data_IF_843059315933
#
_entry.id   IF_843059315933
#
_cell.length_a   1.000
_cell.length_b   1.000
_cell.length_c   1.000
_cell.angle_alpha   90.00
_cell.angle_beta   90.00
_cell.angle_gamma   90.00
#
_symmetry.space_group_name_H-M   'P 1'
#
loop_
_entity.id
_entity.type
_entity.pdbx_description
1 polymer ?
#
# COMPACT_ATOMS: atom_id res chain seq x y z
N UNK A 1 -8.04 44.74 5.91
CA UNK A 1 -9.37 43.84 6.02
C UNK A 1 -10.34 43.15 5.07
N UNK A 2 -10.13 43.69 3.71
CA UNK A 2 -10.17 43.09 2.54
C UNK A 2 -9.23 41.53 2.55
N UNK A 3 -7.95 41.51 2.88
CA UNK A 3 -7.36 40.26 2.52
C UNK A 3 -7.68 39.23 3.65
N UNK A 4 -8.11 39.66 4.42
CA UNK A 4 -8.70 38.66 5.81
C UNK A 4 -9.61 37.97 5.39
N UNK A 5 -10.45 39.25 4.59
CA UNK A 5 -12.19 38.16 4.23
C UNK A 5 -11.75 37.19 2.93
N UNK A 6 -10.36 38.18 1.51
CA UNK A 6 -10.13 36.90 0.12
C UNK A 6 -9.03 35.29 0.74
N UNK A 7 -8.79 35.65 2.01
CA UNK A 7 -7.99 34.19 2.63
C UNK A 7 -9.46 33.48 3.56
N UNK A 8 -10.26 33.88 3.77
CA UNK A 8 -10.65 33.28 4.57
C UNK A 8 -12.36 32.46 3.44
N UNK A 9 -12.71 33.35 2.21
CA UNK A 9 -13.13 32.72 1.20
C UNK A 9 -12.02 31.56 0.36
N UNK A 10 -11.09 31.70 -0.05
CA UNK A 10 -10.54 30.94 -0.22
C UNK A 10 -10.25 29.27 0.49
N UNK A 11 -10.21 29.68 1.98
CA UNK A 11 -9.72 28.31 2.78
C UNK A 11 -11.43 27.87 3.22
N UNK A 12 -12.85 28.40 2.81
CA UNK A 12 -13.84 28.02 2.64
C UNK A 12 -14.26 26.70 1.45
N UNK A 13 -13.63 27.93 0.04
CA UNK A 13 -13.87 27.39 -1.05
C UNK A 13 -12.76 25.76 -1.36
N UNK A 14 -11.68 25.72 -0.97
CA UNK A 14 -10.78 24.81 -0.64
C UNK A 14 -11.33 23.58 0.43
N UNK A 15 -12.05 24.09 1.46
CA UNK A 15 -12.62 23.07 2.39
C UNK A 15 -14.11 22.43 1.98
N UNK A 16 -14.87 23.25 1.54
CA UNK A 16 -15.73 22.55 0.57
C UNK A 16 -15.45 21.75 -0.94
N UNK A 17 -14.26 22.14 -1.62
CA UNK A 17 -13.34 21.08 -2.42
C UNK A 17 -12.95 19.47 -1.87
N UNK A 18 -12.29 19.81 -0.62
CA UNK A 18 -12.07 18.89 -0.02
C UNK A 18 -12.87 18.07 0.65
N UNK A 19 -14.21 18.17 1.09
CA UNK A 19 -15.61 17.84 1.36
C UNK A 19 -16.45 16.87 -0.04
N UNK A 20 -16.03 17.70 -0.94
CA UNK A 20 -16.93 17.19 -2.45
C UNK A 20 -16.15 15.62 -2.34
N UNK A 21 -14.82 15.79 -2.83
CA UNK A 21 -13.62 14.58 -3.26
C UNK A 21 -13.89 14.20 -2.26
N UNK A 22 -13.93 13.96 -0.76
CA UNK A 22 -14.22 12.82 0.27
C UNK A 22 -15.61 12.05 0.06
N UNK A 23 -17.07 12.89 0.20
CA UNK A 23 -17.77 12.70 -0.26
C UNK A 23 -17.80 10.82 -1.38
N UNK A 24 -17.36 11.63 -2.96
CA UNK A 24 -17.07 10.89 -3.96
C UNK A 24 -16.25 9.64 -3.99
N UNK A 25 -15.33 9.65 -3.00
CA UNK A 25 -14.48 8.93 -2.51
C UNK A 25 -15.61 7.56 -1.70
N UNK A 26 -15.98 7.88 -0.70
CA UNK A 26 -16.73 7.33 -0.11
C UNK A 26 -18.13 6.71 -0.23
N UNK A 27 -18.59 6.56 -1.52
CA UNK A 27 -19.48 6.51 -2.95
C UNK A 27 -18.92 5.86 -3.65
N UNK A 28 -17.81 5.90 -3.99
CA UNK A 28 -17.07 4.45 -4.52
C UNK A 28 -16.53 4.06 -3.49
N UNK A 29 -15.86 3.92 -2.43
CA UNK A 29 -15.55 2.84 -1.66
C UNK A 29 -16.70 2.21 -0.83
N UNK A 30 -17.79 2.56 -0.97
CA UNK A 30 -19.22 1.98 -0.74
C UNK A 30 -19.65 0.60 -1.22
N UNK A 31 -19.94 1.51 -3.05
CA UNK A 31 -20.43 0.66 -4.02
C UNK A 31 -19.04 -0.19 -4.26
N UNK A 32 -17.95 -0.55 -4.19
CA UNK A 32 -16.90 -1.73 -4.50
C UNK A 32 -16.85 -2.20 -2.93
N UNK A 33 -17.58 -1.98 -1.88
CA UNK A 33 -17.64 -2.64 -0.59
C UNK A 33 -18.65 -3.72 -0.80
N UNK A 34 -19.70 -3.24 -0.97
CA UNK A 34 -20.83 -3.54 -1.38
C UNK A 34 -21.29 -4.86 -2.18
N UNK A 35 -20.02 -4.77 -3.33
CA UNK A 35 -19.62 -5.73 -4.57
C UNK A 35 -18.56 -6.50 -4.06
N UNK A 36 -17.97 -6.50 -2.98
CA UNK A 36 -16.61 -7.18 -2.85
C UNK A 36 -15.33 -7.20 -3.67
N UNK A 37 -15.62 -6.36 -3.70
CA UNK A 37 -14.50 -6.07 -5.18
C UNK A 37 -13.36 -4.95 -4.37
N UNK A 38 -13.49 -4.54 -3.12
CA UNK A 38 -12.40 -3.88 -2.18
C UNK A 38 -12.28 -4.30 -0.74
N UNK A 39 -11.04 -4.84 -0.20
CA UNK A 39 -11.32 -5.43 0.64
C UNK A 39 -11.48 -4.25 2.21
N UNK A 40 -12.98 -4.88 3.30
CA UNK A 40 -13.45 -4.07 3.98
C UNK A 40 -12.21 -3.41 4.95
N UNK A 41 -10.69 -3.92 5.24
CA UNK A 41 -10.01 -3.45 6.39
C UNK A 41 -9.50 -2.23 5.43
N UNK A 42 -9.10 -2.04 4.22
CA UNK A 42 -8.83 -1.26 3.21
C UNK A 42 -9.34 0.15 3.18
N UNK A 43 -10.69 0.00 2.68
CA UNK A 43 -11.88 0.61 3.19
C UNK A 43 -11.61 1.47 4.60
N UNK A 44 -11.65 1.26 5.59
CA UNK A 44 -10.80 1.77 7.15
C UNK A 44 -9.79 2.48 6.52
N UNK A 45 -8.70 1.91 6.67
CA UNK A 45 -7.63 2.73 5.86
C UNK A 45 -7.91 3.77 5.77
N UNK A 46 -8.59 4.19 4.34
CA UNK A 46 -8.44 4.68 3.35
C UNK A 46 -9.28 5.69 4.06
N UNK A 47 -10.08 5.65 4.74
CA UNK A 47 -11.36 6.52 5.30
C UNK A 47 -10.53 7.29 6.62
N UNK A 48 -9.85 6.97 6.96
CA UNK A 48 -8.77 7.44 8.00
C UNK A 48 -7.57 8.10 7.75
N UNK A 49 -6.86 7.41 6.49
CA UNK A 49 -6.23 8.47 5.89
C UNK A 49 -6.15 9.96 5.07
N UNK A 50 -7.42 9.90 4.69
CA UNK A 50 -7.89 10.80 4.16
C UNK A 50 -7.42 10.78 1.91
N UNK A 51 -6.69 9.66 2.28
CA UNK A 51 -5.60 9.78 0.69
C UNK A 51 -5.55 8.34 0.37
N UNK A 52 -5.53 8.03 -1.17
CA UNK A 52 -5.51 6.64 -1.43
C UNK A 52 -4.06 6.14 -1.09
N UNK A 53 -3.42 5.51 -0.46
CA UNK A 53 -2.04 4.62 0.03
C UNK A 53 -2.70 2.37 0.06
N UNK A 54 -1.54 2.57 -0.83
CA UNK A 54 -0.68 2.77 -1.35
C UNK A 54 -1.26 3.30 -2.69
N UNK A 55 -0.53 4.62 -3.46
CA UNK A 55 -0.93 4.89 -4.81
C UNK A 55 -0.76 3.53 -5.80
N UNK A 56 -1.98 4.02 -6.49
CA UNK A 56 -1.58 3.17 -7.67
C UNK A 56 -0.29 3.63 -8.87
N UNK A 57 0.45 1.98 -8.87
CA UNK A 57 1.72 2.40 -9.61
C UNK A 57 1.53 3.50 -10.71
N UNK A 58 2.81 4.30 -11.04
CA UNK A 58 2.82 5.21 -12.11
C UNK A 58 1.69 6.95 -11.46
N UNK A 59 1.43 6.91 -10.70
CA UNK A 59 0.80 8.05 -9.98
C UNK A 59 1.61 9.04 -9.26
N UNK A 60 2.55 10.19 -9.66
CA UNK A 60 2.98 11.02 -9.11
C UNK A 60 2.37 11.70 -7.77
N UNK A 61 2.64 11.66 -6.73
CA UNK A 61 1.68 12.53 -5.67
C UNK A 61 3.48 13.46 -5.25
N UNK A 62 3.06 14.61 -5.35
CA UNK A 62 3.37 15.35 -4.55
C UNK A 62 3.41 15.56 -2.72
N UNK A 63 3.51 14.56 -2.55
CA UNK A 63 3.90 14.13 -0.76
C UNK A 63 5.27 14.04 -0.48
N UNK A 64 5.13 15.11 0.85
CA UNK A 64 7.52 15.03 1.45
C UNK A 64 6.48 12.87 1.61
N UNK A 65 8.34 12.69 2.13
CA UNK A 65 8.61 11.91 2.61
C UNK A 65 8.01 11.65 4.23
N UNK A 66 8.04 12.70 4.79
CA UNK A 66 7.10 12.92 5.96
C UNK A 66 5.73 12.86 6.02
N UNK A 67 5.09 13.62 5.36
CA UNK A 67 3.60 13.49 5.31
C UNK A 67 2.89 12.16 5.19
N UNK A 68 4.11 11.29 4.04
CA UNK A 68 4.25 9.95 3.37
C UNK A 68 4.18 8.78 4.92
N UNK A 69 5.04 9.17 5.48
CA UNK A 69 5.10 8.33 6.76
C UNK A 69 3.82 8.34 7.77
N UNK A 70 3.18 9.40 8.17
CA UNK A 70 2.22 9.85 8.50
C UNK A 70 1.37 9.20 8.17
N UNK A 71 0.91 9.23 7.11
CA UNK A 71 -0.38 8.75 6.54
C UNK A 71 -0.33 7.31 6.71
N UNK A 72 0.89 7.16 6.34
CA UNK A 72 1.31 5.40 6.54
C UNK A 72 0.75 5.03 7.91
N UNK A 73 0.62 5.63 8.70
CA UNK A 73 0.99 5.34 10.28
C UNK A 73 -0.68 5.74 10.71
N UNK A 74 -1.38 6.62 10.14
CA UNK A 74 -2.57 7.07 10.61
C UNK A 74 -3.26 5.45 9.57
N UNK A 75 -3.34 4.63 8.55
CA UNK A 75 -3.87 4.25 7.91
C UNK A 75 -3.73 2.81 8.37
N UNK A 76 -2.38 2.04 8.92
CA UNK A 76 -1.79 1.43 9.73
C UNK A 76 -2.35 1.16 10.84
N UNK A 77 -2.53 2.16 11.77
CA UNK A 77 -2.95 2.40 12.80
C UNK A 77 -5.05 2.20 12.73
N UNK A 78 -5.19 2.64 11.47
CA UNK A 78 -7.08 2.59 11.48
C UNK A 78 -7.21 0.85 11.40
N UNK A 79 -6.28 0.02 9.87
CA UNK A 79 -6.58 -1.47 10.20
C UNK A 79 -6.28 -1.98 11.73
N UNK A 80 -5.44 -1.61 12.54
CA UNK A 80 -5.22 -2.01 13.98
C UNK A 80 -6.18 -2.22 14.90
N UNK A 81 -6.96 -0.57 14.58
CA UNK A 81 -8.66 -0.52 15.36
C UNK A 81 -9.02 -1.63 14.55
N UNK A 82 -9.50 -1.78 13.49
CA UNK A 82 -10.40 -2.71 12.70
C UNK A 82 -9.73 -4.00 12.92
N UNK A 83 -9.02 -4.49 13.30
CA UNK A 83 -8.28 -5.92 13.71
C UNK A 83 -9.21 -6.58 15.22
N UNK A 84 -8.48 -5.09 16.12
CA UNK A 84 -9.14 -5.36 17.48
C UNK A 84 -10.41 -5.20 17.70
N UNK A 85 -11.36 -4.62 16.75
CA UNK A 85 -12.88 -4.61 16.82
C UNK A 85 -13.50 -6.39 16.23
N UNK A 86 -12.58 -7.28 15.81
CA UNK A 86 -12.72 -8.31 15.57
C UNK A 86 -14.25 -8.58 14.72
N UNK A 87 -14.63 -7.44 13.55
CA UNK A 87 -15.67 -7.47 12.85
C UNK A 87 -15.21 -8.53 11.36
N UNK A 88 -13.86 -8.58 11.28
CA UNK A 88 -13.58 -9.24 10.59
C UNK A 88 -12.77 -11.04 10.68
N UNK A 89 -13.34 -11.70 10.31
CA UNK A 89 -13.42 -13.48 10.92
C UNK A 89 -11.91 -13.88 10.49
N UNK A 90 -11.48 -12.98 9.54
CA UNK A 90 -9.90 -13.26 8.99
C UNK A 90 -8.93 -13.15 10.15
N UNK A 91 -7.88 -14.26 10.33
CA UNK A 91 -6.70 -14.19 11.23
C UNK A 91 -5.99 -13.10 10.81
N UNK A 92 -6.01 -12.04 12.27
CA UNK A 92 -4.88 -11.10 11.56
C UNK A 92 -3.86 -10.86 10.92
N UNK A 93 -3.17 -11.75 10.80
CA UNK A 93 -2.06 -11.60 9.48
C UNK A 93 -2.55 -11.83 8.28
N UNK A 94 -3.38 -12.38 7.96
CA UNK A 94 -4.08 -12.47 6.75
C UNK A 94 -4.86 -10.83 6.21
N UNK A 95 -5.00 -10.22 7.34
CA UNK A 95 -5.95 -9.01 7.01
C UNK A 95 -4.27 -7.71 6.99
N UNK A 96 -3.71 -7.94 7.91
CA UNK A 96 -2.18 -7.07 7.72
C UNK A 96 -1.49 -7.35 6.53
N UNK A 97 -1.58 -8.60 6.00
CA UNK A 97 -0.52 -8.92 4.73
C UNK A 97 -1.61 -8.41 3.69
N UNK A 98 -2.69 -8.30 4.07
CA UNK A 98 -3.28 -7.84 3.03
C UNK A 98 -3.57 -6.09 2.82
N UNK A 99 -3.58 -5.59 3.99
CA UNK A 99 -3.25 -3.93 3.77
C UNK A 99 -2.85 -2.94 4.49
N UNK A 100 -2.17 -3.48 5.56
CA UNK A 100 -0.99 -2.81 6.15
C UNK A 100 0.04 -2.48 4.74
N UNK A 101 0.80 -1.15 5.18
CA UNK A 101 2.29 -0.87 4.50
C UNK A 101 3.08 -0.22 5.62
N UNK A 102 4.55 -1.38 4.44
CA UNK A 102 6.16 -1.12 5.23
C UNK A 102 6.24 0.04 5.21
N UNK A 103 6.65 0.71 6.04
CA UNK A 103 7.59 2.23 6.61
C UNK A 103 8.52 1.96 5.90
N UNK A 104 9.00 1.00 5.61
CA UNK A 104 10.60 0.69 5.54
C UNK A 104 11.16 0.25 3.93
N UNK A 105 11.59 1.17 3.24
CA UNK A 105 12.11 0.48 1.68
C UNK A 105 10.77 0.80 0.79
N UNK A 106 10.02 1.72 0.88
CA UNK A 106 8.67 2.48 0.41
C UNK A 106 7.66 1.68 0.56
N UNK A 107 6.20 2.47 -0.19
CA UNK A 107 4.84 1.80 0.42
C UNK A 107 5.24 0.48 -0.76
N UNK A 108 4.87 -0.80 0.14
CA UNK A 108 4.24 -2.00 -0.66
C UNK A 108 4.41 -2.37 1.02
N UNK A 109 4.19 -4.31 0.38
CA UNK A 109 3.67 -4.78 1.64
C UNK A 109 4.49 -4.54 2.76
N UNK A 110 4.26 -5.26 4.34
CA UNK A 110 4.76 -5.59 5.16
C UNK A 110 5.52 -6.88 5.12
N UNK A 111 5.44 -7.78 3.82
CA UNK A 111 6.35 -8.94 4.28
C UNK A 111 7.05 -8.65 2.39
N UNK A 112 7.93 -9.99 2.30
CA UNK A 112 8.07 -10.08 1.07
C UNK A 112 8.10 -11.62 0.87
N UNK A 113 7.67 -12.03 -0.71
CA UNK A 113 7.63 -13.44 -1.03
C UNK A 113 8.64 -13.49 -2.15
N UNK A 114 9.02 -15.36 -2.25
CA UNK A 114 10.04 -15.11 -3.04
C UNK A 114 9.25 -14.67 -4.46
N UNK A 115 10.22 -14.53 -5.39
CA UNK A 115 9.59 -14.06 -6.86
C UNK A 115 9.44 -15.65 -7.85
N UNK A 116 10.09 -16.60 -7.12
CA UNK A 116 10.51 -17.37 -7.73
C UNK A 116 8.77 -18.06 -8.52
N UNK A 117 8.57 -18.52 -9.64
CA UNK A 117 7.02 -19.32 -10.03
C UNK A 117 7.05 -20.49 -9.01
N UNK A 118 5.74 -20.88 -8.11
CA UNK A 118 5.35 -21.94 -7.88
C UNK A 118 6.20 -22.00 -6.03
N UNK A 119 7.14 -21.09 -5.64
CA UNK A 119 7.64 -20.97 -4.51
C UNK A 119 6.91 -20.72 -3.11
N UNK A 120 6.12 -19.76 -3.16
CA UNK A 120 4.91 -19.36 -2.43
C UNK A 120 5.38 -19.03 -0.52
N UNK A 121 6.98 -18.98 -0.54
CA UNK A 121 7.20 -19.02 0.16
C UNK A 121 7.44 -17.22 1.03
N UNK A 122 7.56 -16.60 2.01
CA UNK A 122 7.03 -15.44 2.80
C UNK A 122 7.89 -15.45 3.77
N UNK A 123 9.01 -14.39 3.59
CA UNK A 123 8.96 -14.07 4.82
C UNK A 123 8.99 -13.61 5.88
N UNK A 124 9.05 -13.78 7.30
CA UNK A 124 8.84 -13.76 8.91
C UNK A 124 7.75 -14.88 8.84
N UNK A 125 7.14 -15.64 7.91
CA UNK A 125 6.26 -16.46 8.27
C UNK A 125 6.87 -18.08 8.10
N UNK A 126 7.67 -18.45 7.30
CA UNK A 126 8.10 -19.59 7.46
C UNK A 126 9.83 -19.96 7.62
N UNK A 127 10.16 -18.62 8.45
CA UNK A 127 12.13 -18.33 8.74
C UNK A 127 12.78 -18.14 7.96
N UNK A 128 12.09 -18.15 6.44
CA UNK A 128 12.93 -18.11 5.56
C UNK A 128 13.17 -16.76 5.29
N UNK A 129 14.89 -16.19 5.50
CA UNK A 129 15.65 -15.37 5.21
C UNK A 129 15.56 -15.02 3.69
N UNK A 130 14.89 -14.34 2.89
CA UNK A 130 15.02 -13.91 1.59
C UNK A 130 15.93 -13.51 1.33
N UNK A 131 16.47 -13.42 0.32
CA UNK A 131 18.30 -12.98 -0.20
C UNK A 131 17.23 -12.33 -1.50
N UNK A 132 17.97 -11.18 -1.64
CA UNK A 132 18.04 -9.80 -3.12
C UNK A 132 18.75 -10.20 -4.02
N UNK A 133 18.36 -10.09 -5.32
CA UNK A 133 19.47 -9.89 -6.13
C UNK A 133 20.24 -8.89 -6.28
N UNK A 134 22.14 -9.60 -6.26
CA UNK A 134 22.95 -8.56 -6.29
C UNK A 134 22.97 -7.46 -7.31
N UNK A 135 22.39 -7.60 -8.21
CA UNK A 135 22.51 -6.59 -9.56
C UNK A 135 21.20 -5.60 -8.92
N UNK A 136 19.87 -5.59 -9.08
CA UNK A 136 19.26 -5.03 -8.90
C UNK A 136 18.44 -4.58 -7.29
N UNK A 137 19.32 -5.38 -6.69
CA UNK A 137 18.49 -5.05 -5.17
C UNK A 137 17.18 -4.89 -5.02
N UNK A 138 16.20 -5.15 -6.06
CA UNK A 138 14.58 -5.11 -5.38
C UNK A 138 14.18 -6.28 -5.65
N UNK A 139 14.37 -7.47 -6.43
CA UNK A 139 13.44 -8.54 -6.47
C UNK A 139 14.41 -9.83 -5.60
N UNK A 140 13.41 -10.34 -4.76
CA UNK A 140 13.66 -11.40 -3.59
C UNK A 140 13.58 -13.06 -3.63
N UNK A 141 14.49 -13.64 -3.46
CA UNK A 141 14.27 -15.38 -3.69
C UNK A 141 14.91 -15.95 -2.45
N UNK A 142 14.35 -17.00 -2.29
CA UNK A 142 14.85 -17.51 -0.93
C UNK A 142 16.13 -18.48 -1.49
N UNK A 143 16.97 -18.28 -2.73
CA UNK A 143 18.05 -18.34 -2.88
C UNK A 143 18.37 -18.58 -4.27
N UNK A 144 19.92 -19.23 -4.70
CA UNK A 144 20.30 -19.20 -6.06
C UNK A 144 19.44 -20.11 -6.81
N UNK A 145 18.58 -21.07 -6.16
CA UNK A 145 17.74 -21.81 -6.74
C UNK A 145 16.80 -21.29 -7.55
N UNK A 146 15.70 -20.79 -6.47
CA UNK A 146 14.41 -19.44 -6.80
C UNK A 146 15.06 -18.73 -8.15
N UNK A 147 16.27 -17.98 -7.63
CA UNK A 147 16.78 -16.80 -8.50
C UNK A 147 17.03 -17.56 -9.85
N UNK A 148 17.38 -18.27 -10.35
CA UNK A 148 17.98 -19.17 -11.40
C UNK A 148 16.45 -19.64 -11.83
N UNK A 149 15.66 -20.29 -11.55
CA UNK A 149 14.18 -20.34 -12.19
C UNK A 149 13.46 -19.19 -12.33
N UNK A 150 13.74 -18.18 -12.03
CA UNK A 150 12.99 -16.79 -12.21
C UNK A 150 13.74 -16.49 -13.17
N UNK A 151 15.16 -16.42 -13.58
CA UNK A 151 15.60 -15.34 -14.21
C UNK A 151 15.10 -15.35 -15.88
N UNK A 152 14.65 -16.50 -16.12
CA UNK A 152 14.00 -16.00 -17.70
C UNK A 152 12.89 -14.82 -17.94
N UNK A 153 12.27 -14.58 -17.08
CA UNK A 153 11.20 -13.79 -16.90
C UNK A 153 11.77 -12.29 -15.85
N UNK A 154 12.83 -12.43 -15.04
CA UNK A 154 13.59 -11.60 -14.54
C UNK A 154 14.22 -10.88 -15.20
N UNK A 155 15.26 -11.42 -16.00
CA UNK A 155 16.52 -10.70 -16.61
C UNK A 155 16.07 -9.02 -17.19
N UNK A 156 15.12 -9.38 -18.06
CA UNK A 156 14.91 -7.67 -18.87
C UNK A 156 15.04 -6.89 -18.06
N UNK A 157 14.21 -7.03 -16.87
CA UNK A 157 13.18 -5.60 -16.11
C UNK A 157 15.36 -5.76 -14.83
N UNK A 158 15.80 -6.41 -14.85
CA UNK A 158 16.67 -6.69 -14.12
C UNK A 158 17.80 -5.63 -14.65
N UNK A 159 18.24 -6.08 -16.40
CA UNK A 159 19.23 -5.36 -16.77
C UNK A 159 18.81 -4.03 -16.90
N UNK A 160 17.47 -3.69 -17.12
CA UNK A 160 16.70 -2.09 -17.68
C UNK A 160 16.98 -1.41 -16.07
N UNK A 161 17.27 -2.20 -15.08
CA UNK A 161 16.76 -1.05 -14.00
C UNK A 161 15.29 -1.15 -13.22
N UNK A 162 14.55 -1.94 -14.40
CA UNK A 162 12.65 -1.61 -14.34
C UNK A 162 11.82 -2.75 -13.53
N UNK A 163 12.93 -3.16 -12.38
CA UNK A 163 12.50 -3.89 -11.61
C UNK A 163 11.15 -3.15 -10.62
N UNK A 164 10.20 -3.83 -10.98
CA UNK A 164 8.82 -3.41 -9.48
C UNK A 164 8.90 -4.04 -8.77
N UNK A 165 8.96 -2.82 -7.44
CA UNK A 165 8.69 -3.30 -6.25
C UNK A 165 7.47 -4.69 -6.07
N UNK A 166 7.21 -5.34 -5.04
CA UNK A 166 5.91 -6.23 -4.95
C UNK A 166 4.89 -5.49 -4.47
N UNK A 167 4.12 -5.35 -4.60
CA UNK A 167 2.87 -4.47 -4.61
C UNK A 167 1.69 -5.40 -3.69
N UNK A 168 1.04 -4.64 -2.49
CA UNK A 168 0.37 -5.09 -1.60
C UNK A 168 -1.03 -5.86 -2.72
N UNK A 169 -1.51 -6.77 -1.84
CA UNK A 169 -2.51 -7.81 -2.47
C UNK A 169 -3.73 -6.62 -2.86
N UNK A 170 -3.72 -5.66 -2.02
CA UNK A 170 -5.36 -4.52 -2.06
C UNK A 170 -5.01 -3.87 -3.07
N UNK A 171 -3.77 -3.35 -4.27
CA UNK A 171 -3.36 -2.53 -5.31
C UNK A 171 -3.63 -3.22 -6.17
#
# INVERSE_FOLDING_TARGET
>A
MLERILRAIDSSVRAKRVDGFRQAQDEILNKLGASGQIDPAFVVGIRKAGILVPYPAGVAVAVSKGEWRETIAIQNGAVDAYIASRVDSRPKNAIENAVKISIIGGPGPPYRRCEASGCGNIEGRNSVQLQRCMRCQTAVYCGRACQKSAWQSHELACQSGKVKAQLLPSQ
#
